data_IF_290230630907
#
_entry.id   IF_290230630907
#
_cell.length_a   1.000
_cell.length_b   1.000
_cell.length_c   1.000
_cell.angle_alpha   90.00
_cell.angle_beta   90.00
_cell.angle_gamma   90.00
#
_symmetry.space_group_name_H-M   'P 1'
#
loop_
_entity.id
_entity.type
_entity.pdbx_description
1 polymer ?
#
# COMPACT_ATOMS: atom_id res chain seq x y z
N UNK A 1 -17.04 28.39 -18.17
CA UNK A 1 -16.23 26.94 -18.42
C UNK A 1 -15.53 26.67 -17.23
N UNK A 2 -15.87 25.80 -16.33
CA UNK A 2 -15.39 25.34 -14.92
C UNK A 2 -15.03 23.91 -15.16
N UNK A 3 -13.37 24.33 -15.26
CA UNK A 3 -12.36 23.27 -15.22
C UNK A 3 -11.71 23.40 -13.60
N UNK A 4 -12.43 22.72 -12.33
CA UNK A 4 -11.75 22.02 -11.52
C UNK A 4 -10.95 20.59 -11.97
N UNK A 5 -9.88 20.80 -11.84
CA UNK A 5 -9.09 19.83 -12.11
C UNK A 5 -8.32 18.98 -10.77
N UNK A 6 -9.10 18.34 -10.38
CA UNK A 6 -8.29 16.93 -9.60
C UNK A 6 -8.51 15.69 -9.86
N UNK A 7 -7.50 15.31 -11.30
CA UNK A 7 -7.03 14.24 -11.85
C UNK A 7 -6.17 13.93 -10.72
N UNK A 8 -6.35 12.70 -9.64
CA UNK A 8 -5.36 11.87 -9.05
C UNK A 8 -3.71 12.32 -9.76
N UNK A 9 -2.88 12.20 -8.99
CA UNK A 9 -1.61 12.22 -9.59
C UNK A 9 -1.12 10.83 -9.59
N UNK A 10 -1.06 10.14 -11.30
CA UNK A 10 -0.44 9.01 -11.40
C UNK A 10 1.11 8.68 -12.02
N UNK A 11 1.38 7.84 -11.08
CA UNK A 11 3.01 8.05 -11.02
C UNK A 11 3.37 6.60 -12.11
N UNK A 12 4.14 6.78 -13.13
CA UNK A 12 4.72 5.58 -13.75
C UNK A 12 5.65 4.50 -12.65
N UNK A 13 5.80 3.29 -12.60
CA UNK A 13 6.39 2.39 -11.89
C UNK A 13 7.01 1.38 -13.65
N UNK A 14 8.44 1.33 -13.32
CA UNK A 14 8.97 -0.21 -13.81
C UNK A 14 9.50 -1.36 -13.06
N UNK A 15 9.10 -2.54 -13.38
CA UNK A 15 9.46 -3.58 -11.79
C UNK A 15 10.07 -4.44 -13.15
N UNK A 16 11.30 -4.75 -12.43
CA UNK A 16 12.12 -6.00 -13.34
C UNK A 16 12.57 -6.69 -11.82
N UNK A 17 12.84 -8.18 -12.58
CA UNK A 17 13.58 -9.31 -11.01
C UNK A 17 14.93 -9.16 -11.12
N UNK A 18 15.68 -8.44 -9.93
CA UNK A 18 16.43 -8.54 -10.17
C UNK A 18 17.88 -9.83 -10.48
N UNK A 19 17.28 -11.28 -10.55
CA UNK A 19 18.05 -11.99 -10.82
C UNK A 19 16.93 -13.00 -10.93
N UNK A 20 16.97 -13.95 -11.92
CA UNK A 20 16.08 -15.15 -12.05
C UNK A 20 16.22 -16.30 -11.15
N UNK A 21 16.42 -16.05 -9.87
CA UNK A 21 16.40 -16.86 -8.77
C UNK A 21 15.08 -16.71 -8.19
N UNK A 22 15.00 -18.15 -7.49
CA UNK A 22 13.95 -18.00 -6.34
C UNK A 22 15.03 -18.23 -4.94
N UNK A 23 14.91 -17.65 -3.57
CA UNK A 23 15.18 -17.62 -2.45
C UNK A 23 14.45 -18.40 -1.79
N UNK A 24 14.43 -19.60 -1.22
CA UNK A 24 13.35 -20.30 -0.21
C UNK A 24 14.40 -20.86 0.78
N UNK A 25 13.74 -20.72 2.12
CA UNK A 25 14.64 -21.30 3.19
C UNK A 25 15.90 -20.91 3.15
N UNK A 26 16.71 -20.15 3.06
CA UNK A 26 18.55 -19.12 2.93
C UNK A 26 18.88 -20.30 1.15
N UNK A 27 17.93 -21.04 0.83
CA UNK A 27 18.84 -21.48 -0.34
C UNK A 27 18.29 -20.95 -1.66
N UNK A 28 19.11 -21.16 -2.83
CA UNK A 28 18.70 -20.36 -4.24
C UNK A 28 18.29 -21.19 -4.99
N UNK A 29 17.56 -20.94 -5.45
CA UNK A 29 16.92 -21.95 -6.59
C UNK A 29 17.12 -21.45 -8.18
N UNK A 30 17.50 -21.48 -9.48
CA UNK A 30 17.17 -21.25 -10.45
C UNK A 30 15.18 -21.12 -10.96
N UNK A 31 14.82 -19.81 -10.97
CA UNK A 31 14.15 -19.55 -11.71
C UNK A 31 13.66 -20.47 -13.44
N UNK A 32 12.88 -21.67 -13.28
CA UNK A 32 12.81 -22.49 -14.48
C UNK A 32 11.16 -22.20 -15.18
N UNK A 33 11.55 -22.72 -16.34
CA UNK A 33 10.46 -22.49 -17.01
C UNK A 33 8.94 -22.81 -16.75
N UNK A 34 7.29 -22.51 -16.54
CA UNK A 34 6.65 -22.74 -16.18
C UNK A 34 6.47 -22.30 -14.39
N UNK A 35 7.33 -21.69 -14.34
CA UNK A 35 7.01 -20.53 -12.71
C UNK A 35 6.43 -19.50 -13.07
N UNK A 36 5.72 -19.12 -12.09
CA UNK A 36 4.90 -17.66 -12.18
C UNK A 36 5.79 -16.77 -10.97
N UNK A 37 6.00 -15.43 -11.31
CA UNK A 37 6.44 -14.58 -10.45
C UNK A 37 5.68 -13.01 -10.77
N UNK A 38 5.03 -12.93 -9.19
CA UNK A 38 4.30 -11.57 -9.29
C UNK A 38 4.89 -10.81 -8.51
N UNK A 39 4.37 -9.06 -8.95
CA UNK A 39 4.87 -8.15 -7.65
C UNK A 39 3.92 -7.07 -7.31
N UNK A 40 3.94 -6.58 -6.39
CA UNK A 40 2.44 -5.59 -5.68
C UNK A 40 3.32 -3.90 -5.51
N UNK A 41 2.76 -3.36 -5.83
CA UNK A 41 3.13 -1.79 -5.37
C UNK A 41 2.52 -1.18 -4.45
N UNK A 42 2.72 -1.32 -3.08
CA UNK A 42 1.73 -0.82 -2.09
C UNK A 42 2.00 0.52 -1.63
N UNK A 43 1.17 1.02 -2.29
CA UNK A 43 1.06 2.67 -2.00
C UNK A 43 1.01 3.10 -0.32
N UNK A 44 0.73 2.49 0.41
CA UNK A 44 0.32 2.87 1.90
C UNK A 44 0.03 1.54 2.45
N UNK A 45 0.08 2.06 3.55
CA UNK A 45 -0.34 1.27 4.95
C UNK A 45 -1.41 1.82 5.64
N UNK A 46 -2.71 0.99 5.56
CA UNK A 46 -3.79 1.08 6.30
C UNK A 46 -3.51 0.20 7.55
N UNK A 47 -3.93 0.33 8.54
CA UNK A 47 -3.64 -0.35 10.16
C UNK A 47 -5.72 0.08 10.30
N UNK A 48 -5.66 -1.48 11.11
CA UNK A 48 -6.76 -1.69 11.53
C UNK A 48 -7.36 -0.73 12.85
N UNK A 49 -6.08 -0.26 13.32
CA UNK A 49 -6.15 1.12 14.56
C UNK A 49 -6.57 2.29 14.50
N UNK A 50 -6.24 2.52 12.92
CA UNK A 50 -7.13 3.66 12.82
C UNK A 50 -8.80 3.81 12.20
N UNK A 51 -9.17 2.49 12.21
CA UNK A 51 -10.00 2.54 12.11
C UNK A 51 -10.93 1.98 13.94
N UNK A 52 -10.31 1.70 14.48
CA UNK A 52 -10.62 1.84 15.65
C UNK A 52 -10.76 2.98 16.71
N UNK A 53 -9.48 3.74 16.31
CA UNK A 53 -9.72 4.86 16.61
C UNK A 53 -10.09 6.93 16.21
N UNK A 54 -10.42 6.20 15.27
CA UNK A 54 -11.58 6.95 14.37
C UNK A 54 -12.55 7.71 15.06
N UNK A 55 -13.32 6.34 16.00
CA UNK A 55 -14.44 7.46 16.81
C UNK A 55 -13.98 7.97 18.10
N UNK A 56 -13.31 6.96 18.69
CA UNK A 56 -12.27 7.78 20.14
C UNK A 56 -11.48 9.40 19.90
N UNK A 57 -11.23 9.56 18.57
CA UNK A 57 -10.80 11.12 18.70
C UNK A 57 -11.76 11.85 18.24
N UNK A 58 -13.27 11.31 17.76
CA UNK A 58 -14.61 12.08 17.38
C UNK A 58 -15.17 12.59 18.82
N UNK A 59 -15.43 11.55 19.57
CA UNK A 59 -15.82 11.70 21.15
C UNK A 59 -14.58 12.50 22.06
N UNK A 60 -13.62 12.61 21.78
CA UNK A 60 -12.90 13.48 22.89
C UNK A 60 -13.42 15.12 21.82
N UNK A 61 -13.01 15.43 20.36
CA UNK A 61 -13.79 16.71 20.00
C UNK A 61 -15.06 17.44 20.28
N UNK A 62 -16.26 16.12 20.31
CA UNK A 62 -17.14 16.92 21.14
C UNK A 62 -17.39 17.08 22.30
N UNK A 63 -16.59 16.04 23.29
CA UNK A 63 -16.86 16.22 24.56
C UNK A 63 -16.40 18.10 25.12
N UNK A 64 -15.16 18.10 24.55
CA UNK A 64 -14.12 19.39 24.85
C UNK A 64 -14.77 20.80 24.06
N UNK A 65 -15.87 20.59 23.49
CA UNK A 65 -16.90 22.07 23.02
C UNK A 65 -18.02 22.07 24.00
N UNK A 66 -18.65 21.26 24.78
CA UNK A 66 -19.55 21.39 25.94
C UNK A 66 -19.21 21.85 27.03
N UNK A 67 -18.11 22.16 27.29
CA UNK A 67 -18.09 23.40 28.77
C UNK A 67 -17.47 24.72 27.93
#
# INVERSE_FOLDING_TARGET
MRFSRNQPLVYKALVTLKAMKLEMDGEKFPLSAGMQTSAEIMLGTRTVAEYLLSPVRKAWHEAGRER
#
